data_IF_050518174694
#
_entry.id   IF_050518174694
#
_cell.length_a   1.000
_cell.length_b   1.000
_cell.length_c   1.000
_cell.angle_alpha   90.00
_cell.angle_beta   90.00
_cell.angle_gamma   90.00
#
_symmetry.space_group_name_H-M   'P 1'
#
loop_
_entity.id
_entity.type
_entity.pdbx_description
1 polymer ?
#
# COMPACT_ATOMS: atom_id res chain seq x y z
N UNK A 1 -2.61 -17.40 -56.41
CA UNK A 1 -3.31 -16.42 -56.35
C UNK A 1 -2.52 -16.35 -54.49
N UNK A 2 -2.13 -15.48 -53.99
CA UNK A 2 -1.52 -14.84 -52.82
C UNK A 2 -2.30 -14.15 -52.01
N UNK A 3 -3.62 -14.64 -51.45
CA UNK A 3 -4.45 -13.86 -50.46
C UNK A 3 -3.60 -13.06 -49.58
N UNK A 4 -3.77 -11.60 -49.57
CA UNK A 4 -3.11 -10.66 -48.85
C UNK A 4 -4.14 -10.69 -47.74
N UNK A 5 -3.51 -10.72 -45.78
CA UNK A 5 -4.19 -10.82 -45.05
C UNK A 5 -3.86 -8.95 -45.10
N UNK A 6 -4.93 -8.79 -43.92
CA UNK A 6 -5.27 -7.25 -43.39
C UNK A 6 -4.35 -6.75 -42.35
N UNK A 7 -4.23 -5.41 -42.37
CA UNK A 7 -2.90 -4.74 -41.66
C UNK A 7 -3.58 -4.64 -40.02
N UNK A 8 -3.16 -5.23 -39.05
CA UNK A 8 -3.98 -5.05 -37.85
C UNK A 8 -4.01 -3.59 -37.29
N UNK A 9 -5.36 -3.51 -36.99
CA UNK A 9 -5.45 -1.93 -36.60
C UNK A 9 -4.24 -1.42 -35.68
N UNK A 10 -4.04 -0.52 -35.99
CA UNK A 10 -3.47 0.61 -34.70
C UNK A 10 -4.21 0.72 -33.59
N UNK A 11 -2.92 0.19 -32.86
CA UNK A 11 -3.55 0.31 -30.60
C UNK A 11 -3.08 2.00 -30.71
N UNK A 12 -3.82 2.47 -30.52
CA UNK A 12 -3.74 3.95 -30.05
C UNK A 12 -2.92 4.24 -29.08
N UNK A 13 -1.96 5.21 -29.07
CA UNK A 13 -1.02 5.50 -27.99
C UNK A 13 -1.30 6.88 -27.97
N UNK A 14 -1.88 7.90 -26.77
CA UNK A 14 -2.10 8.92 -26.94
C UNK A 14 -0.76 9.00 -26.31
N UNK A 15 -0.05 9.70 -27.07
CA UNK A 15 1.28 10.89 -26.57
C UNK A 15 1.28 11.92 -27.00
N UNK A 16 0.23 12.64 -27.26
CA UNK A 16 0.30 14.34 -28.16
C UNK A 16 -0.02 14.90 -26.87
N UNK A 17 1.12 15.06 -25.95
CA UNK A 17 1.41 15.59 -24.74
C UNK A 17 2.92 16.30 -24.09
N UNK A 18 3.32 17.29 -24.27
CA UNK A 18 5.19 17.26 -24.29
C UNK A 18 5.59 17.18 -22.76
N UNK A 19 4.76 16.60 -22.19
CA UNK A 19 5.38 15.95 -20.73
C UNK A 19 4.93 14.28 -20.55
N UNK A 20 5.64 14.27 -19.21
CA UNK A 20 5.48 12.95 -18.80
C UNK A 20 4.46 12.55 -17.82
N UNK A 21 3.50 11.63 -18.42
CA UNK A 21 2.49 11.67 -17.52
C UNK A 21 2.11 11.76 -16.54
N UNK A 22 3.00 11.01 -15.34
CA UNK A 22 3.02 10.74 -14.14
C UNK A 22 3.24 12.60 -13.61
N UNK A 23 3.84 13.52 -14.15
CA UNK A 23 4.43 15.08 -14.09
C UNK A 23 2.88 15.66 -14.72
N UNK A 24 2.43 15.53 -15.73
CA UNK A 24 1.33 16.27 -15.96
C UNK A 24 -0.14 15.91 -14.35
N UNK A 25 -0.09 14.29 -14.11
CA UNK A 25 -1.47 13.95 -12.87
C UNK A 25 -0.49 14.93 -11.43
N UNK A 26 0.60 14.87 -11.40
CA UNK A 26 1.36 15.45 -10.17
C UNK A 26 0.73 16.91 -10.15
N UNK A 27 1.14 17.78 -11.74
CA UNK A 27 0.83 19.06 -11.83
C UNK A 27 -0.71 19.38 -11.35
N UNK A 28 -2.16 18.43 -12.11
CA UNK A 28 -3.17 18.96 -12.14
C UNK A 28 -3.65 18.42 -10.46
N UNK A 29 -2.81 17.33 -9.43
CA UNK A 29 -3.20 17.56 -8.19
C UNK A 29 -2.54 18.49 -7.38
N UNK A 30 -1.67 18.90 -7.75
CA UNK A 30 -1.19 20.19 -6.71
C UNK A 30 -1.98 21.28 -6.96
N UNK A 31 -2.13 21.56 -8.41
CA UNK A 31 -3.47 22.81 -8.75
C UNK A 31 -4.53 22.39 -8.50
N UNK A 32 -5.21 21.81 -7.60
CA UNK A 32 -6.54 20.84 -7.50
C UNK A 32 -6.60 20.99 -5.95
N UNK A 33 -5.38 20.87 -5.49
CA UNK A 33 -5.29 20.91 -3.82
C UNK A 33 -5.02 22.69 -3.64
N UNK A 34 -4.46 23.07 -4.55
CA UNK A 34 -4.11 24.65 -4.40
C UNK A 34 -5.35 25.43 -4.41
N UNK A 35 -6.06 25.17 -4.93
CA UNK A 35 -7.49 25.48 -5.13
C UNK A 35 -8.37 25.72 -3.88
N UNK A 36 -8.01 24.38 -3.15
CA UNK A 36 -8.74 24.22 -2.41
C UNK A 36 -7.91 24.34 -0.94
N UNK A 37 -7.39 24.52 -1.18
CA UNK A 37 -6.75 25.15 0.27
C UNK A 37 -6.04 26.74 0.73
N UNK A 38 -5.96 27.39 -0.44
CA UNK A 38 -5.94 28.54 -0.31
C UNK A 38 -6.65 29.81 0.38
N UNK A 39 -6.41 30.15 1.06
CA UNK A 39 -6.87 30.79 2.37
C UNK A 39 -7.40 32.29 1.99
N UNK A 40 -8.37 32.55 1.22
CA UNK A 40 -8.93 33.79 0.96
C UNK A 40 -8.63 35.36 1.79
N UNK A 41 -7.84 35.81 1.98
CA UNK A 41 -7.62 36.63 2.55
C UNK A 41 -8.14 38.09 2.19
N UNK A 42 -9.49 38.14 1.35
CA UNK A 42 -10.04 39.44 0.29
C UNK A 42 -11.37 39.37 0.30
N UNK A 43 -12.24 40.21 0.24
CA UNK A 43 -13.68 39.65 0.65
C UNK A 43 -13.82 39.99 -0.74
N UNK A 44 -13.41 40.33 -1.58
CA UNK A 44 -13.53 40.42 -3.03
C UNK A 44 -13.98 39.63 -4.60
N UNK A 45 -13.46 38.42 -4.24
CA UNK A 45 -13.50 36.95 -5.18
C UNK A 45 -15.21 36.84 -5.44
N UNK A 46 -15.32 36.69 -6.66
CA UNK A 46 -16.59 36.76 -7.08
C UNK A 46 -16.66 34.67 -6.25
N UNK A 47 -17.03 34.20 -5.84
CA UNK A 47 -17.33 33.42 -5.17
C UNK A 47 -18.13 31.87 -6.30
N UNK A 48 -18.51 32.71 -7.69
CA UNK A 48 -18.52 31.97 -8.34
C UNK A 48 -17.37 31.39 -9.82
N UNK A 49 -16.31 32.30 -9.57
CA UNK A 49 -15.16 32.03 -10.31
C UNK A 49 -14.37 31.17 -9.37
N UNK A 50 -14.50 30.90 -8.55
CA UNK A 50 -13.85 29.75 -7.42
C UNK A 50 -14.08 28.53 -7.66
N UNK A 51 -15.67 28.67 -7.68
CA UNK A 51 -16.50 26.95 -8.30
C UNK A 51 -16.14 27.18 -8.85
N UNK A 52 -15.71 27.35 -10.25
CA UNK A 52 -15.81 27.13 -12.00
C UNK A 52 -14.32 26.76 -11.92
N UNK A 53 -13.25 27.39 -11.46
CA UNK A 53 -11.91 26.75 -11.02
C UNK A 53 -11.97 25.46 -10.04
N UNK A 54 -12.57 25.34 -8.92
CA UNK A 54 -12.78 24.21 -8.51
C UNK A 54 -13.11 23.00 -9.21
N UNK A 55 -13.79 23.23 -10.24
CA UNK A 55 -14.70 22.21 -11.33
C UNK A 55 -13.84 21.69 -12.07
N UNK A 56 -13.16 23.19 -12.73
CA UNK A 56 -12.36 22.70 -13.89
C UNK A 56 -10.90 21.73 -13.26
N UNK A 57 -10.53 22.37 -12.12
CA UNK A 57 -8.93 21.91 -12.05
C UNK A 57 -9.33 20.09 -11.23
N UNK A 58 -10.57 20.32 -11.03
CA UNK A 58 -11.01 18.71 -10.04
C UNK A 58 -11.18 17.90 -11.37
N UNK A 59 -11.68 18.20 -12.76
CA UNK A 59 -12.12 17.72 -13.67
C UNK A 59 -11.26 17.14 -14.43
N UNK A 60 -9.91 17.92 -14.70
CA UNK A 60 -8.16 17.98 -15.21
C UNK A 60 -7.43 16.54 -14.32
N UNK A 61 -8.13 16.91 -13.70
CA UNK A 61 -7.06 15.98 -11.91
C UNK A 61 -7.82 14.47 -12.46
N UNK A 62 -8.93 14.70 -12.22
CA UNK A 62 -10.03 13.23 -12.41
C UNK A 62 -9.71 12.23 -13.93
N UNK A 63 -9.88 13.18 -15.21
CA UNK A 63 -8.95 12.64 -16.26
C UNK A 63 -7.58 12.21 -16.77
N UNK A 64 -6.84 12.66 -15.77
CA UNK A 64 -5.37 12.23 -16.20
C UNK A 64 -5.22 11.43 -14.62
N UNK A 65 -5.70 11.20 -13.97
CA UNK A 65 -5.91 9.89 -13.04
C UNK A 65 -6.47 8.40 -13.91
N UNK A 66 -7.38 8.97 -14.59
CA UNK A 66 -8.31 7.71 -15.23
C UNK A 66 -7.03 7.23 -16.51
N UNK A 67 -6.74 7.99 -16.89
CA UNK A 67 -5.17 8.37 -18.00
C UNK A 67 -4.25 7.20 -17.64
N UNK A 68 -4.02 7.96 -16.16
CA UNK A 68 -2.79 7.11 -15.42
C UNK A 68 -3.04 5.84 -14.87
N UNK A 69 -4.73 5.34 -14.88
CA UNK A 69 -4.82 3.70 -14.50
C UNK A 69 -4.82 2.93 -15.97
N UNK A 70 -4.95 3.51 -16.60
CA UNK A 70 -5.59 3.45 -18.21
C UNK A 70 -3.80 2.92 -18.76
N UNK A 71 -2.73 3.89 -18.67
CA UNK A 71 -1.45 3.31 -18.77
C UNK A 71 -1.04 2.47 -18.10
N UNK A 72 -1.04 2.26 -16.91
CA UNK A 72 -0.60 1.18 -15.95
C UNK A 72 -1.27 -0.46 -16.35
N UNK A 73 -3.10 -0.21 -16.26
CA UNK A 73 -3.41 -1.30 -16.68
C UNK A 73 -3.03 -1.68 -18.14
N UNK A 74 -2.65 -0.96 -19.10
CA UNK A 74 -2.12 -1.82 -20.31
C UNK A 74 -0.72 -2.26 -20.18
N UNK A 75 0.28 -1.92 -19.22
CA UNK A 75 1.81 -1.98 -18.93
C UNK A 75 1.41 -3.68 -18.61
N UNK A 76 0.45 -3.49 -17.72
CA UNK A 76 0.53 -4.82 -16.30
C UNK A 76 -0.07 -5.83 -17.38
N UNK A 77 -0.69 -5.52 -18.58
CA UNK A 77 -1.60 -6.86 -19.22
C UNK A 77 -0.08 -7.00 -20.00
N UNK A 78 0.28 -6.45 -20.55
CA UNK A 78 1.58 -6.44 -21.65
C UNK A 78 2.12 -7.21 -21.30
N UNK A 79 2.92 -7.10 -20.01
CA UNK A 79 3.82 -7.90 -19.07
C UNK A 79 3.60 -9.09 -18.56
N UNK A 80 2.03 -9.62 -18.42
CA UNK A 80 1.20 -10.61 -18.00
C UNK A 80 1.27 -11.62 -19.17
N UNK A 81 1.14 -10.95 -20.77
CA UNK A 81 1.36 -11.62 -21.98
C UNK A 81 2.55 -11.89 -22.00
N UNK A 82 3.47 -11.05 -22.27
CA UNK A 82 5.19 -11.08 -22.44
C UNK A 82 6.10 -11.92 -21.88
N UNK A 83 5.84 -11.96 -20.33
CA UNK A 83 6.98 -12.10 -19.16
C UNK A 83 6.00 -12.66 -17.74
N UNK A 84 4.82 -13.94 -18.70
CA UNK A 84 4.61 -14.67 -17.10
C UNK A 84 5.79 -15.23 -16.03
N UNK A 85 6.84 -15.92 -16.46
CA UNK A 85 8.27 -16.33 -15.69
C UNK A 85 8.25 -15.41 -14.81
N UNK A 86 8.37 -13.40 -15.54
CA UNK A 86 8.89 -13.00 -14.41
C UNK A 86 8.01 -12.37 -13.11
N UNK A 87 6.49 -11.99 -13.57
CA UNK A 87 5.38 -12.11 -12.35
C UNK A 87 5.70 -13.31 -11.80
N UNK A 88 5.43 -14.67 -12.26
CA UNK A 88 5.45 -15.68 -11.35
C UNK A 88 6.44 -15.57 -10.36
N UNK A 89 7.81 -15.62 -11.15
CA UNK A 89 8.85 -15.04 -9.56
C UNK A 89 9.40 -13.81 -8.92
N UNK A 90 8.24 -12.81 -8.68
CA UNK A 90 7.94 -11.79 -8.33
C UNK A 90 7.00 -12.42 -7.22
N UNK A 91 5.93 -13.51 -7.21
CA UNK A 91 5.34 -13.68 -6.37
C UNK A 91 6.02 -14.78 -5.50
N UNK A 92 6.66 -15.63 -5.97
CA UNK A 92 7.74 -16.11 -5.39
C UNK A 92 8.49 -15.42 -4.26
N UNK A 93 8.89 -14.80 -4.63
CA UNK A 93 9.95 -13.91 -3.90
C UNK A 93 8.88 -13.39 -2.72
N UNK A 94 7.62 -12.51 -3.11
CA UNK A 94 7.00 -11.86 -2.04
C UNK A 94 7.05 -13.16 -1.10
N UNK A 95 6.08 -13.93 -1.23
CA UNK A 95 5.92 -15.43 -0.69
C UNK A 95 6.70 -15.91 0.26
N UNK A 96 8.15 -16.09 -0.08
CA UNK A 96 8.99 -15.95 0.50
C UNK A 96 9.86 -15.49 1.67
N UNK A 97 9.67 -14.05 1.16
CA UNK A 97 9.31 -13.14 2.26
C UNK A 97 8.27 -13.38 3.11
N UNK A 98 7.14 -13.39 3.18
CA UNK A 98 6.14 -13.31 3.91
C UNK A 98 6.41 -15.10 4.59
N UNK A 99 6.63 -15.97 4.26
CA UNK A 99 6.90 -16.91 5.14
C UNK A 99 8.01 -16.55 6.00
N UNK A 100 9.39 -16.56 6.00
CA UNK A 100 10.40 -15.87 6.82
C UNK A 100 10.08 -14.91 7.66
N UNK A 101 9.39 -14.06 7.52
CA UNK A 101 8.65 -13.19 8.40
C UNK A 101 7.74 -13.90 9.65
N UNK A 102 6.70 -14.84 8.93
CA UNK A 102 6.19 -16.10 9.53
C UNK A 102 6.88 -16.88 10.39
N UNK A 103 8.09 -17.40 9.75
CA UNK A 103 9.25 -18.26 10.72
C UNK A 103 9.29 -17.20 12.18
N UNK A 104 10.20 -16.10 11.74
CA UNK A 104 10.77 -15.20 13.11
C UNK A 104 9.27 -15.49 13.94
N UNK A 105 8.24 -15.09 13.82
CA UNK A 105 7.01 -14.72 14.03
C UNK A 105 6.34 -15.81 15.34
N UNK A 106 6.49 -17.13 14.85
CA UNK A 106 6.72 -18.08 15.17
C UNK A 106 7.73 -18.40 16.06
N UNK A 107 9.08 -18.19 15.71
CA UNK A 107 9.74 -18.27 16.74
C UNK A 107 9.86 -17.76 17.95
N UNK A 108 9.50 -16.37 17.78
CA UNK A 108 9.15 -15.01 19.24
C UNK A 108 8.66 -16.17 20.13
N UNK A 109 6.73 -16.57 19.48
CA UNK A 109 5.92 -17.46 20.37
C UNK A 109 6.05 -18.88 21.40
N UNK A 110 7.32 -19.70 20.61
CA UNK A 110 7.67 -20.32 20.97
C UNK A 110 8.65 -20.11 22.18
N UNK A 111 9.78 -19.31 21.59
CA UNK A 111 10.41 -18.85 22.91
C UNK A 111 9.84 -17.89 24.16
N UNK A 112 8.56 -17.36 23.75
CA UNK A 112 8.04 -16.66 24.95
C UNK A 112 7.21 -18.12 25.85
N UNK A 113 6.56 -19.21 25.11
CA UNK A 113 6.07 -20.11 25.48
C UNK A 113 6.67 -20.82 26.51
N UNK A 114 7.90 -21.34 26.29
CA UNK A 114 8.97 -21.62 26.86
C UNK A 114 9.94 -20.86 28.49
N UNK A 115 9.44 -19.47 27.86
CA UNK A 115 9.38 -18.92 29.36
C UNK A 115 8.26 -19.54 30.36
N UNK A 116 6.99 -19.65 29.57
CA UNK A 116 6.12 -19.04 30.60
C UNK A 116 6.14 -20.59 31.26
N UNK A 117 6.65 -21.35 30.41
CA UNK A 117 6.59 -22.43 30.81
C UNK A 117 7.43 -23.00 31.98
N UNK A 118 8.87 -22.85 32.12
CA UNK A 118 9.89 -22.28 33.30
C UNK A 118 9.37 -21.64 34.35
N UNK A 119 8.76 -20.48 34.07
CA UNK A 119 8.03 -20.17 35.29
C UNK A 119 6.63 -20.93 35.69
N UNK A 120 6.02 -21.58 35.08
CA UNK A 120 5.25 -22.45 36.14
C UNK A 120 5.80 -23.84 36.59
N UNK A 121 7.22 -24.18 35.71
CA UNK A 121 7.85 -25.55 36.13
C UNK A 121 7.91 -24.89 37.84
N UNK A 122 9.06 -23.20 38.06
CA UNK A 122 9.79 -23.24 39.24
C UNK A 122 8.82 -22.62 40.36
N UNK A 123 7.40 -21.88 40.44
CA UNK A 123 6.26 -21.96 40.82
C UNK A 123 5.58 -23.34 41.90
N UNK A 124 5.52 -24.86 40.65
CA UNK A 124 5.18 -25.69 41.07
C UNK A 124 6.19 -26.75 42.24
N UNK A 125 7.74 -26.50 41.80
CA UNK A 125 9.20 -26.58 42.63
C UNK A 125 8.62 -25.64 44.08
N UNK A 126 8.20 -24.90 44.14
CA UNK A 126 8.08 -24.21 45.52
C UNK A 126 6.68 -24.47 46.04
N UNK A 127 5.85 -24.81 45.68
CA UNK A 127 4.52 -25.44 46.30
C UNK A 127 5.20 -26.81 46.92
N UNK A 128 5.80 -27.34 46.20
CA UNK A 128 6.17 -29.15 46.65
C UNK A 128 7.13 -28.80 48.04
N UNK A 129 7.62 -27.54 48.64
CA UNK A 129 8.51 -27.57 49.74
C UNK A 129 7.81 -27.33 50.79
N UNK A 130 7.93 -27.91 52.28
CA UNK A 130 6.85 -27.92 53.00
C UNK A 130 7.84 -26.38 54.24
N UNK A 131 6.77 -24.81 54.06
CA UNK A 131 7.41 -24.20 55.10
C UNK A 131 8.86 -23.65 54.88
N UNK A 132 9.10 -22.34 54.14
CA UNK A 132 9.46 -21.22 55.29
C UNK A 132 9.33 -19.80 54.76
N UNK A 133 8.39 -18.84 55.03
CA UNK A 133 7.79 -17.84 54.40
C UNK A 133 9.12 -16.80 54.12
N UNK A 134 9.33 -16.20 53.10
CA UNK A 134 9.73 -14.75 53.40
C UNK A 134 8.57 -13.79 52.19
N UNK A 135 7.40 -12.82 52.54
CA UNK A 135 7.34 -11.82 51.67
C UNK A 135 8.11 -10.44 51.36
N UNK A 136 8.45 -10.61 49.69
CA UNK A 136 9.22 -9.58 49.58
C UNK A 136 8.46 -8.99 48.07
N UNK A 137 7.47 -8.25 48.52
CA UNK A 137 7.42 -7.39 47.81
C UNK A 137 8.10 -6.27 46.45
N UNK A 138 8.24 -6.40 45.54
CA UNK A 138 8.36 -5.61 44.82
C UNK A 138 7.96 -6.13 43.04
N UNK A 139 6.96 -5.16 42.73
CA UNK A 139 6.40 -4.82 41.56
C UNK A 139 6.88 -3.81 41.45
N UNK A 140 7.34 -3.43 40.11
CA UNK A 140 7.95 -2.44 39.62
C UNK A 140 7.21 -2.02 37.81
N UNK A 141 6.24 -1.01 37.89
CA UNK A 141 5.71 -0.91 36.87
C UNK A 141 6.66 -0.48 35.34
N UNK A 142 6.57 -1.32 34.43
CA UNK A 142 7.61 -1.04 33.21
C UNK A 142 6.25 -0.76 32.17
N UNK A 143 5.81 0.46 31.97
CA UNK A 143 5.48 0.65 30.88
C UNK A 143 5.70 0.50 29.43
N UNK A 144 5.23 0.07 28.01
CA UNK A 144 5.78 0.09 27.18
C UNK A 144 5.33 1.63 26.73
N UNK A 145 6.49 1.60 25.68
CA UNK A 145 6.42 3.41 24.96
C UNK A 145 5.64 2.89 23.51
N UNK A 146 4.79 3.12 23.14
CA UNK A 146 4.46 2.95 22.01
C UNK A 146 4.92 3.90 20.89
N UNK A 147 6.24 3.52 20.04
CA UNK A 147 6.18 4.31 18.79
C UNK A 147 5.44 4.55 17.84
N UNK A 148 5.08 5.69 17.00
CA UNK A 148 3.70 5.83 16.11
C UNK A 148 4.59 4.62 14.94
N UNK A 149 3.74 4.07 14.55
CA UNK A 149 4.00 2.84 13.70
C UNK A 149 4.47 4.15 11.98
N UNK A 150 5.80 3.82 11.72
CA UNK A 150 6.24 4.09 10.44
C UNK A 150 5.78 3.34 9.44
N UNK A 151 4.53 3.46 8.72
CA UNK A 151 4.45 2.52 7.70
C UNK A 151 5.63 2.67 6.39
N UNK A 152 6.27 1.87 6.18
CA UNK A 152 7.11 2.06 5.20
C UNK A 152 6.58 1.90 4.08
N UNK A 153 7.24 2.91 2.79
CA UNK A 153 6.68 3.49 1.70
C UNK A 153 6.63 1.94 0.91
N UNK A 154 7.59 0.45 1.26
CA UNK A 154 6.99 -0.78 0.57
C UNK A 154 5.49 -1.29 0.70
N UNK A 155 5.24 -1.03 1.65
CA UNK A 155 3.91 -1.65 2.38
C UNK A 155 2.65 -0.23 2.02
N UNK A 156 3.16 0.79 1.52
CA UNK A 156 2.38 1.96 0.51
C UNK A 156 1.85 1.13 -1.18
N UNK A 157 3.05 1.17 -1.29
CA UNK A 157 3.15 -0.10 -2.74
C UNK A 157 2.47 -0.90 -2.74
N UNK A 158 2.86 -2.07 -1.69
CA UNK A 158 1.95 -3.32 -1.64
C UNK A 158 0.66 -3.19 -1.70
N UNK A 159 0.19 -2.37 -1.18
CA UNK A 159 -1.60 -1.59 -0.85
C UNK A 159 -1.80 -1.49 -1.98
N UNK A 160 -1.12 -0.08 -2.56
CA UNK A 160 -1.58 0.59 -3.96
C UNK A 160 -1.80 -0.53 -5.26
N UNK A 161 -0.81 -1.73 -4.74
CA UNK A 161 -0.79 -2.80 -6.32
C UNK A 161 -1.95 -3.97 -5.39
N UNK A 162 -2.49 -4.28 -4.07
CA UNK A 162 -3.51 -4.93 -3.59
C UNK A 162 -4.89 -4.53 -4.19
N UNK A 163 -4.51 -2.63 -3.51
CA UNK A 163 -6.05 -1.88 -4.56
C UNK A 163 -6.03 -2.46 -5.58
N UNK A 164 -5.32 -1.94 -7.22
CA UNK A 164 -5.42 -2.71 -8.07
C UNK A 164 -5.77 -4.01 -8.74
N UNK A 165 -5.37 -5.16 -7.90
CA UNK A 165 -6.28 -6.13 -7.79
C UNK A 165 -7.41 -6.62 -7.09
N UNK A 166 -8.09 -5.81 -6.36
CA UNK A 166 -9.15 -5.76 -5.87
C UNK A 166 -10.30 -4.91 -7.00
N UNK A 167 -9.75 -4.19 -7.08
CA UNK A 167 -10.34 -3.80 -8.67
C UNK A 167 -10.83 -4.69 -9.63
N UNK A 168 -9.78 -5.56 -10.39
CA UNK A 168 -9.97 -6.28 -11.36
C UNK A 168 -11.16 -7.28 -10.92
N UNK A 169 -10.99 -7.97 -9.80
CA UNK A 169 -12.11 -8.55 -9.08
C UNK A 169 -13.43 -8.32 -9.08
N UNK A 170 -13.36 -6.58 -8.80
CA UNK A 170 -14.86 -5.66 -9.24
C UNK A 170 -15.44 -5.63 -10.48
N UNK A 171 -14.72 -6.07 -11.68
CA UNK A 171 -14.75 -5.75 -13.06
C UNK A 171 -15.19 -7.37 -13.62
N UNK A 172 -14.82 -8.64 -12.69
CA UNK A 172 -14.61 -9.85 -13.35
C UNK A 172 -16.15 -10.20 -13.26
N UNK A 173 -17.09 -9.57 -12.72
CA UNK A 173 -18.77 -10.35 -12.36
C UNK A 173 -19.25 -8.95 -13.27
#
# INVERSE_FOLDING_TARGET
>A
MKEASPPVSAMATPTNGSGNLVDEFEEAFQHCLNVLTKEEAVPTTDKEEIKVEVEQTTLRFIDLARQMEAFFLQKRFLLSALKPEMVVKEDISELRLELARKEELLKRHYDKIAVWQNLLADLKSYTRSPVQGNIGTSVNNGIIPQSPIAVPMEQVMCNIRKGFSMVEILISD
#
